data_IF_089198367343
#
_entry.id   IF_089198367343
#
_cell.length_a   1.000
_cell.length_b   1.000
_cell.length_c   1.000
_cell.angle_alpha   90.00
_cell.angle_beta   90.00
_cell.angle_gamma   90.00
#
_symmetry.space_group_name_H-M   'P 1'
#
loop_
_entity.id
_entity.type
_entity.pdbx_description
1 polymer ?
#
# COMPACT_ATOMS: atom_id res chain seq x y z
N UNK A 1 36.99 1.78 1.86
CA UNK A 1 35.82 1.10 2.17
C UNK A 1 35.01 1.57 3.28
N UNK A 2 33.98 2.20 3.23
CA UNK A 2 33.27 2.33 4.02
C UNK A 2 32.59 1.46 4.49
N UNK A 3 32.64 1.42 6.07
CA UNK A 3 31.42 -0.08 7.02
C UNK A 3 30.74 0.77 7.26
N UNK A 4 29.47 0.63 7.07
CA UNK A 4 28.18 0.99 7.58
C UNK A 4 27.98 0.04 8.65
N UNK A 5 28.29 0.37 10.08
CA UNK A 5 27.51 -0.27 10.84
C UNK A 5 26.13 0.08 11.38
N UNK A 6 25.33 -0.78 11.50
CA UNK A 6 24.23 -1.04 11.39
C UNK A 6 23.61 -1.25 12.55
N UNK A 7 22.76 -0.55 13.27
CA UNK A 7 21.84 -1.39 14.68
C UNK A 7 21.44 -2.74 14.24
N UNK A 8 21.11 -3.58 15.42
CA UNK A 8 20.07 -4.74 15.11
C UNK A 8 19.21 -4.76 14.18
N UNK A 9 18.53 -5.40 13.70
CA UNK A 9 17.25 -5.09 12.90
C UNK A 9 16.13 -4.91 13.93
N UNK A 10 15.07 -3.63 13.69
CA UNK A 10 14.18 -3.78 14.58
C UNK A 10 12.88 -4.05 14.15
N UNK A 11 11.64 -4.40 14.76
CA UNK A 11 10.31 -4.45 14.43
C UNK A 11 9.62 -3.03 14.55
N UNK A 12 9.43 -2.74 13.63
CA UNK A 12 8.30 -1.21 13.33
C UNK A 12 7.13 -1.54 13.93
N UNK A 13 6.30 -2.59 13.37
CA UNK A 13 4.75 -3.00 13.64
C UNK A 13 4.33 -4.47 13.17
N UNK A 14 3.84 -5.20 14.28
CA UNK A 14 3.44 -6.63 13.87
C UNK A 14 1.76 -6.69 14.10
N UNK A 15 1.38 -8.02 14.09
CA UNK A 15 0.24 -8.56 14.54
C UNK A 15 0.09 -9.77 14.79
N UNK A 16 1.31 -10.35 15.32
CA UNK A 16 1.17 -11.94 14.82
C UNK A 16 0.12 -12.51 16.11
N UNK A 17 -1.05 -12.26 16.34
CA UNK A 17 -1.81 -13.27 17.33
C UNK A 17 -3.14 -12.75 16.38
N UNK A 18 -2.94 -12.46 14.91
CA UNK A 18 -3.76 -12.45 14.37
C UNK A 18 -3.98 -12.56 12.71
N UNK A 19 -5.05 -13.44 12.31
CA UNK A 19 -5.12 -13.85 10.95
C UNK A 19 -4.76 -12.78 10.12
N UNK A 20 -4.23 -11.65 10.29
CA UNK A 20 -4.06 -10.53 9.35
C UNK A 20 -2.90 -9.85 9.84
N UNK A 21 -2.12 -10.63 10.52
CA UNK A 21 -0.27 -10.62 10.70
C UNK A 21 0.55 -10.20 9.56
N UNK A 22 -0.08 -10.30 8.72
CA UNK A 22 1.32 -10.30 7.33
C UNK A 22 0.92 -8.42 6.96
N UNK A 23 2.46 -8.01 6.85
CA UNK A 23 2.89 -6.87 6.62
C UNK A 23 3.49 -7.00 5.93
N UNK A 24 3.69 -5.94 4.11
CA UNK A 24 4.48 -6.26 3.60
C UNK A 24 5.02 -5.09 2.78
N UNK A 25 6.10 -4.93 1.92
CA UNK A 25 6.36 -3.80 1.11
C UNK A 25 6.27 -2.16 1.07
N UNK A 26 7.27 -2.42 2.72
CA UNK A 26 7.36 -1.05 3.04
C UNK A 26 7.78 0.24 2.35
N UNK A 27 7.72 1.29 2.45
CA UNK A 27 8.36 2.86 2.04
C UNK A 27 8.30 3.35 3.44
N UNK A 28 9.45 4.19 3.17
CA UNK A 28 10.01 5.21 3.98
C UNK A 28 9.96 6.56 3.77
N UNK A 29 10.02 7.82 3.97
CA UNK A 29 10.27 9.07 4.13
C UNK A 29 10.59 9.84 5.00
N UNK A 30 11.27 10.86 5.48
CA UNK A 30 10.79 11.94 6.44
C UNK A 30 9.80 12.71 5.58
N UNK A 31 9.19 13.42 6.68
CA UNK A 31 8.00 14.25 5.99
C UNK A 31 8.83 15.78 6.67
N UNK A 32 8.12 16.68 5.72
CA UNK A 32 8.21 18.32 6.25
C UNK A 32 8.72 18.59 7.79
N UNK A 33 8.03 17.87 8.71
CA UNK A 33 8.42 17.98 10.10
C UNK A 33 9.98 17.95 10.86
N UNK A 34 10.75 16.59 9.51
CA UNK A 34 11.87 16.10 10.67
C UNK A 34 11.31 14.56 10.90
N UNK A 35 9.64 14.33 10.85
CA UNK A 35 9.08 12.89 11.60
C UNK A 35 9.57 11.78 10.32
N UNK A 36 9.92 10.82 10.43
CA UNK A 36 10.33 9.13 9.71
C UNK A 36 8.73 9.25 9.59
N UNK A 37 8.37 8.56 8.37
CA UNK A 37 6.71 7.90 8.34
C UNK A 37 7.36 6.70 7.41
N UNK A 38 6.47 5.35 7.95
CA UNK A 38 6.94 4.56 6.99
C UNK A 38 5.42 3.94 6.22
N UNK A 39 5.33 3.59 5.59
CA UNK A 39 3.66 3.27 4.82
C UNK A 39 4.52 1.70 4.36
N UNK A 40 3.16 1.06 4.25
CA UNK A 40 3.05 -0.38 3.96
C UNK A 40 1.81 -1.48 3.48
N UNK A 41 1.81 -2.47 2.90
CA UNK A 41 0.49 -2.70 2.81
C UNK A 41 0.59 -3.71 4.27
N UNK A 42 -0.70 -3.21 5.26
CA UNK A 42 -1.02 -4.11 6.46
C UNK A 42 -2.53 -4.70 6.71
N UNK A 43 -2.59 -5.12 7.52
CA UNK A 43 -3.57 -5.95 8.53
C UNK A 43 -4.21 -7.11 7.00
N UNK A 44 -3.10 -8.08 6.73
CA UNK A 44 -3.13 -8.62 5.53
C UNK A 44 -3.15 -10.20 5.87
N UNK A 45 -3.81 -11.34 5.35
CA UNK A 45 -3.32 -12.73 5.36
C UNK A 45 -2.63 -13.66 4.77
N UNK A 46 -2.19 -13.04 3.63
CA UNK A 46 -0.79 -13.79 3.21
C UNK A 46 -0.48 -12.28 1.92
N UNK A 47 0.45 -13.11 0.87
CA UNK A 47 0.95 -12.01 -0.55
C UNK A 47 -0.31 -11.76 -1.35
N UNK A 48 -1.51 -12.29 -1.32
CA UNK A 48 -2.85 -11.84 -1.87
C UNK A 48 -3.39 -12.12 -1.35
N UNK A 49 -4.83 -11.23 -0.91
CA UNK A 49 -6.29 -11.48 0.19
C UNK A 49 -6.60 -10.22 -0.43
N UNK A 50 -8.36 -10.22 -0.09
CA UNK A 50 -8.94 -8.85 0.06
C UNK A 50 -8.41 -8.19 1.16
N UNK A 51 -8.66 -8.10 2.05
CA UNK A 51 -7.87 -7.60 3.46
C UNK A 51 -7.02 -6.39 3.27
N UNK A 52 -6.36 -5.93 2.35
CA UNK A 52 -5.19 -4.92 2.45
C UNK A 52 -5.56 -3.94 2.37
N UNK A 53 -4.83 -3.10 3.25
CA UNK A 53 -4.80 -1.67 3.83
C UNK A 53 -3.45 -1.08 3.30
N UNK A 54 -3.65 0.23 3.03
CA UNK A 54 -2.10 0.78 2.82
C UNK A 54 -2.11 1.60 4.42
N UNK A 55 -1.24 1.26 5.42
CA UNK A 55 -1.02 1.70 6.59
C UNK A 55 0.26 2.50 6.85
N UNK A 56 0.24 3.25 7.94
CA UNK A 56 0.90 4.43 8.12
C UNK A 56 1.79 4.28 9.36
N UNK A 57 3.09 4.32 9.82
CA UNK A 57 3.35 4.73 11.40
C UNK A 57 4.19 5.46 11.02
N UNK A 58 4.84 6.37 12.63
CA UNK A 58 5.40 7.39 12.56
C UNK A 58 6.75 7.15 13.36
N UNK A 59 7.56 8.04 13.54
CA UNK A 59 8.83 8.19 14.50
C UNK A 59 9.29 9.81 14.49
N UNK A 60 9.26 9.86 15.65
CA UNK A 60 9.51 11.66 15.88
C UNK A 60 10.87 11.60 16.71
N UNK A 61 11.96 10.16 16.52
CA UNK A 61 12.89 10.15 17.07
C UNK A 61 13.99 9.18 16.65
N UNK A 62 14.06 9.55 14.84
CA UNK A 62 15.12 8.89 14.17
C UNK A 62 15.05 7.69 13.69
N UNK A 63 13.60 7.22 13.90
CA UNK A 63 13.49 5.26 13.92
C UNK A 63 13.36 4.47 14.95
N UNK A 64 13.63 5.12 16.29
CA UNK A 64 13.83 4.70 17.83
C UNK A 64 12.58 4.19 18.24
N UNK A 65 11.72 4.67 17.91
CA UNK A 65 10.53 4.59 18.46
C UNK A 65 9.40 4.55 17.26
N UNK A 66 8.22 4.11 17.17
CA UNK A 66 7.48 3.79 16.39
C UNK A 66 6.22 4.20 16.70
N UNK A 67 5.03 4.67 16.25
CA UNK A 67 4.16 4.50 16.47
C UNK A 67 3.06 2.27 15.89
N UNK A 68 1.82 2.82 16.74
CA UNK A 68 0.95 1.69 16.00
C UNK A 68 0.33 2.10 14.66
N UNK A 69 0.51 0.81 13.92
CA UNK A 69 -0.02 1.37 12.35
C UNK A 69 -1.24 1.63 12.52
N UNK A 70 -1.77 2.67 11.58
CA UNK A 70 -2.99 3.55 11.15
C UNK A 70 -3.18 2.91 9.91
N UNK A 71 -4.51 3.09 8.94
CA UNK A 71 -4.98 2.84 7.86
C UNK A 71 -5.05 3.90 7.34
N UNK A 72 -4.72 3.98 6.29
CA UNK A 72 -4.13 5.66 5.40
C UNK A 72 -5.46 5.08 4.21
N UNK A 73 -5.45 3.91 3.46
CA UNK A 73 -5.90 3.47 2.35
C UNK A 73 -6.55 2.42 2.95
N UNK A 74 -8.12 1.96 2.83
CA UNK A 74 -8.97 1.20 2.88
C UNK A 74 -10.04 1.17 2.36
N UNK A 75 -10.29 0.29 0.91
CA UNK A 75 -11.29 0.35 0.18
C UNK A 75 -11.60 -0.98 -0.05
N UNK A 76 -13.03 -1.47 -0.28
CA UNK A 76 -13.43 -3.18 -0.51
C UNK A 76 -12.45 -3.77 -1.43
N UNK A 77 -11.30 -3.58 -1.65
CA UNK A 77 -9.99 -4.26 -2.36
C UNK A 77 -9.14 -3.80 -1.38
N UNK A 78 -8.06 -5.22 -2.10
CA UNK A 78 -7.21 -5.36 -1.63
C UNK A 78 -5.70 -4.17 -2.19
N UNK A 79 -5.51 -3.38 -0.45
CA UNK A 79 -4.97 -2.29 -0.95
C UNK A 79 -3.76 -2.68 -1.04
N UNK A 80 -2.32 -2.15 -1.59
CA UNK A 80 -1.47 -3.32 -1.74
C UNK A 80 -0.51 -2.20 -2.17
N UNK A 81 1.38 -2.57 -1.74
CA UNK A 81 2.36 -1.68 -1.86
C UNK A 81 2.38 -0.64 -2.06
N UNK A 82 2.53 0.28 -0.84
CA UNK A 82 2.32 1.59 -0.50
C UNK A 82 3.74 2.46 -0.73
N UNK A 83 3.72 3.71 -1.23
CA UNK A 83 5.06 4.49 -1.69
C UNK A 83 4.54 5.68 -0.76
N UNK A 84 6.15 6.28 -0.22
CA UNK A 84 5.37 7.65 0.15
C UNK A 84 5.98 8.24 -0.57
N UNK A 85 5.95 9.94 -0.74
CA UNK A 85 6.86 11.32 -1.20
C UNK A 85 5.94 12.17 -0.98
N UNK A 86 7.49 12.99 0.10
CA UNK A 86 6.89 14.21 0.54
C UNK A 86 7.25 15.32 -0.42
N UNK A 87 6.69 16.75 -0.71
CA UNK A 87 6.91 17.15 -2.50
C UNK A 87 6.23 18.73 -1.67
N UNK A 88 6.87 19.74 -2.56
CA UNK A 88 6.47 21.07 -1.92
C UNK A 88 6.86 21.18 -0.65
N UNK A 89 6.12 22.44 -0.11
CA UNK A 89 6.17 23.06 1.33
C UNK A 89 5.89 22.15 2.35
N UNK A 90 4.50 21.80 2.14
CA UNK A 90 3.79 20.53 3.04
C UNK A 90 2.79 19.48 2.60
N UNK A 91 3.28 19.16 1.35
CA UNK A 91 2.51 17.91 0.82
C UNK A 91 3.16 16.27 0.95
N UNK A 92 2.46 15.28 1.11
CA UNK A 92 2.81 14.06 0.59
C UNK A 92 1.85 13.09 0.01
N UNK A 93 2.33 12.72 -1.21
CA UNK A 93 1.93 11.60 -1.91
C UNK A 93 1.85 10.33 -1.72
N UNK A 94 0.57 9.46 -1.14
CA UNK A 94 0.99 8.23 -0.34
C UNK A 94 0.17 7.35 -1.88
N UNK A 95 0.92 6.68 -2.56
CA UNK A 95 0.80 5.88 -3.33
C UNK A 95 0.39 4.05 -3.49
N UNK A 96 -0.33 3.77 -3.70
CA UNK A 96 -0.84 2.18 -3.47
C UNK A 96 -1.53 1.62 -5.35
N UNK A 97 -1.70 -0.17 -5.27
CA UNK A 97 -2.75 -0.36 -5.71
C UNK A 97 -3.27 -1.51 -5.82
N UNK A 98 -3.95 -2.06 -6.39
CA UNK A 98 -4.71 -3.11 -5.95
C UNK A 98 -5.26 -4.16 -7.74
N UNK A 99 -5.70 -5.26 -7.21
CA UNK A 99 -6.11 -6.59 -8.03
C UNK A 99 -7.49 -6.63 -8.47
N UNK A 100 -8.29 -7.05 -9.28
CA UNK A 100 -10.40 -7.30 -9.26
C UNK A 100 -10.09 -8.21 -8.57
N UNK A 101 -11.55 -8.21 -7.96
CA UNK A 101 -12.15 -9.50 -7.39
C UNK A 101 -11.90 -10.71 -8.11
N UNK A 102 -12.03 -10.43 -8.60
CA UNK A 102 -11.80 -12.15 -9.85
C UNK A 102 -10.17 -12.60 -9.29
N UNK A 103 -9.10 -11.77 -9.75
CA UNK A 103 -7.75 -12.18 -9.49
C UNK A 103 -7.40 -12.74 -8.10
N UNK A 104 -8.56 -12.13 -7.18
CA UNK A 104 -8.14 -12.23 -5.59
C UNK A 104 -8.82 -13.91 -5.22
N UNK A 105 -10.05 -14.31 -6.11
CA UNK A 105 -11.15 -15.20 -6.49
C UNK A 105 -9.76 -16.15 -6.60
N UNK A 106 -9.46 -15.95 -7.74
CA UNK A 106 -8.54 -17.41 -8.40
C UNK A 106 -7.00 -17.58 -7.76
N UNK A 107 -6.54 -16.09 -6.55
CA UNK A 107 -5.42 -16.61 -5.82
C UNK A 107 -6.16 -17.33 -4.61
N UNK A 108 -6.97 -17.19 -4.50
CA UNK A 108 -8.02 -17.85 -3.16
C UNK A 108 -8.29 -19.46 -3.04
N UNK A 109 -8.43 -19.64 -4.52
CA UNK A 109 -8.82 -21.11 -4.73
C UNK A 109 -7.66 -21.92 -5.26
N UNK A 110 -6.37 -21.34 -4.75
CA UNK A 110 -5.07 -22.29 -5.04
C UNK A 110 -4.94 -22.16 -3.67
N UNK A 111 -5.21 -22.12 -2.69
CA UNK A 111 -4.71 -22.39 -1.10
C UNK A 111 -5.14 -23.64 -1.09
N UNK A 112 -4.16 -24.40 0.11
CA UNK A 112 -4.40 -25.47 0.15
C UNK A 112 -5.68 -26.07 1.12
N UNK A 113 -5.81 -27.32 1.25
CA UNK A 113 -6.85 -27.62 2.69
C UNK A 113 -6.78 -27.27 3.41
N UNK A 114 -5.56 -27.33 4.11
CA UNK A 114 -5.35 -26.73 5.27
C UNK A 114 -5.29 -25.43 5.79
N UNK A 115 -6.05 -24.85 4.91
CA UNK A 115 -6.14 -23.37 4.97
C UNK A 115 -7.77 -23.31 4.73
N UNK A 116 -8.43 -24.37 4.72
CA UNK A 116 -9.97 -23.99 4.72
C UNK A 116 -10.92 -22.99 5.09
N UNK A 117 -10.62 -22.25 6.63
CA UNK A 117 -10.63 -21.33 7.23
C UNK A 117 -10.59 -20.20 6.89
N UNK A 118 -9.54 -20.03 6.56
CA UNK A 118 -8.63 -18.65 5.70
C UNK A 118 -9.41 -18.64 4.45
N UNK A 119 -9.97 -19.62 3.69
CA UNK A 119 -10.34 -19.84 2.32
C UNK A 119 -11.79 -18.94 2.48
N UNK A 120 -12.43 -19.69 3.50
CA UNK A 120 -13.90 -19.38 3.57
C UNK A 120 -13.99 -17.73 4.35
N UNK A 121 -13.36 -17.37 4.84
CA UNK A 121 -13.41 -15.91 5.14
C UNK A 121 -12.69 -14.84 4.25
N UNK A 122 -12.01 -15.14 3.30
CA UNK A 122 -11.61 -14.58 2.27
C UNK A 122 -12.74 -14.43 1.38
N UNK A 123 -13.62 -15.72 1.22
CA UNK A 123 -14.50 -15.72 0.27
C UNK A 123 -15.56 -15.27 0.32
N UNK A 124 -15.78 -15.14 1.99
CA UNK A 124 -16.88 -13.96 2.40
C UNK A 124 -17.13 -12.62 2.08
N UNK A 125 -15.73 -12.29 2.21
CA UNK A 125 -15.11 -11.05 2.07
C UNK A 125 -15.32 -10.95 0.80
N UNK A 126 -14.84 -11.14 -0.30
CA UNK A 126 -15.01 -10.93 -1.69
C UNK A 126 -16.42 -10.82 -2.32
N UNK A 127 -17.62 -11.96 -1.29
CA UNK A 127 -19.00 -11.70 -1.45
C UNK A 127 -19.50 -10.48 -1.44
N UNK A 128 -19.34 -10.41 -0.35
CA UNK A 128 -19.46 -9.15 0.00
C UNK A 128 -18.35 -7.62 -0.71
N UNK A 129 -18.01 -7.81 -1.00
CA UNK A 129 -17.44 -6.44 -1.71
C UNK A 129 -17.65 -6.37 -3.15
N UNK A 130 -17.94 -7.43 -3.73
CA UNK A 130 -19.05 -7.80 -5.01
C UNK A 130 -20.28 -6.96 -4.74
N UNK A 131 -21.27 -7.24 -3.75
CA UNK A 131 -22.13 -7.19 -3.64
C UNK A 131 -22.41 -5.22 -3.34
N UNK A 132 -21.03 -4.99 -2.55
CA UNK A 132 -21.04 -3.42 -2.63
C UNK A 132 -20.96 -2.94 -3.97
N UNK A 133 -20.65 -3.21 -4.97
CA UNK A 133 -20.89 -2.56 -6.76
C UNK A 133 -19.36 -1.63 -6.58
N UNK A 134 -18.36 -1.56 -5.81
CA UNK A 134 -17.34 -0.44 -5.53
C UNK A 134 -16.51 -0.97 -6.43
N UNK A 135 -16.51 -2.06 -6.77
CA UNK A 135 -14.94 -2.62 -7.54
C UNK A 135 -14.62 -1.42 -8.73
N UNK A 136 -15.25 -1.25 -9.64
CA UNK A 136 -14.44 -0.09 -10.60
C UNK A 136 -14.62 0.96 -10.37
N UNK A 137 -14.69 1.91 -9.63
CA UNK A 137 -14.85 2.64 -8.43
C UNK A 137 -13.04 2.36 -7.75
N UNK A 138 -13.27 1.34 -7.33
CA UNK A 138 -11.80 1.38 -6.72
C UNK A 138 -10.67 0.61 -7.28
N UNK A 139 -10.65 0.05 -8.11
CA UNK A 139 -10.10 -0.60 -8.89
C UNK A 139 -9.07 0.13 -9.85
N UNK A 140 -7.38 -0.04 -9.21
CA UNK A 140 -6.25 0.76 -10.30
C UNK A 140 -5.16 0.86 -9.55
N UNK A 141 -4.26 1.65 -10.09
CA UNK A 141 -3.16 2.30 -9.16
C UNK A 141 -3.59 3.46 -8.65
N UNK A 142 -3.76 4.04 -7.40
CA UNK A 142 -4.27 4.71 -6.52
C UNK A 142 -3.18 5.31 -5.60
N UNK A 143 -3.98 6.57 -5.66
CA UNK A 143 -3.21 8.12 -4.46
C UNK A 143 -3.94 8.40 -3.80
N UNK A 144 -3.44 9.24 -2.70
CA UNK A 144 -3.54 10.10 -2.08
C UNK A 144 -3.06 10.77 -1.76
N UNK A 145 -3.40 12.73 -1.29
CA UNK A 145 -2.21 13.79 -1.34
C UNK A 145 -2.73 13.84 0.55
N UNK A 146 -2.00 14.58 1.28
CA UNK A 146 -2.16 15.21 2.42
C UNK A 146 -1.70 16.37 2.00
N UNK A 147 -2.21 17.21 2.61
CA UNK A 147 -2.01 18.96 2.81
C UNK A 147 -1.59 19.35 4.34
N UNK A 148 -1.15 19.03 4.84
CA UNK A 148 -1.18 18.95 6.35
C UNK A 148 0.23 17.96 6.85
N UNK A 149 1.08 18.20 5.91
CA UNK A 149 2.60 17.30 6.61
C UNK A 149 2.83 16.07 6.19
N UNK A 150 1.51 14.97 6.05
CA UNK A 150 1.28 13.77 5.83
C UNK A 150 0.77 12.98 6.89
N UNK A 151 0.00 13.94 7.59
CA UNK A 151 -0.94 13.50 9.07
C UNK A 151 -2.31 12.91 8.86
N UNK A 152 -2.91 13.79 7.66
CA UNK A 152 -4.50 13.25 7.13
C UNK A 152 -3.97 13.45 5.55
N UNK A 153 -5.40 12.78 5.05
CA UNK A 153 -5.02 12.48 3.36
C UNK A 153 -6.08 12.76 2.87
N UNK A 154 -6.51 13.11 2.12
CA UNK A 154 -7.59 13.56 1.26
C UNK A 154 -8.16 12.63 0.45
N UNK A 155 -9.32 12.33 -0.52
CA UNK A 155 -10.06 11.76 -1.53
C UNK A 155 -8.84 10.95 -1.97
N UNK A 156 -9.25 9.72 -2.39
CA UNK A 156 -8.77 8.49 -3.47
C UNK A 156 -8.70 9.58 -4.48
N UNK A 157 -7.97 8.78 -5.32
CA UNK A 157 -7.72 9.64 -6.93
C UNK A 157 -6.73 8.09 -7.47
N UNK A 158 -7.07 8.25 -8.86
CA UNK A 158 -6.35 7.39 -9.69
C UNK A 158 -5.04 8.16 -10.09
N UNK A 159 -4.01 7.39 -9.73
CA UNK A 159 -2.60 7.43 -10.53
C UNK A 159 -2.85 7.39 -11.87
N UNK A 160 -1.79 8.47 -12.72
CA UNK A 160 -1.79 8.25 -14.19
C UNK A 160 -1.12 6.68 -14.94
N UNK A 161 -0.50 6.38 -13.65
CA UNK A 161 0.79 5.38 -14.19
C UNK A 161 0.48 4.45 -12.87
N UNK A 162 1.00 2.75 -13.02
CA UNK A 162 1.59 1.97 -11.74
C UNK A 162 2.53 2.07 -11.65
N UNK A 163 3.03 2.52 -10.81
CA UNK A 163 4.46 2.41 -9.74
C UNK A 163 3.92 2.86 -8.30
N UNK A 164 3.69 1.78 -7.86
CA UNK A 164 3.50 1.54 -6.38
C UNK A 164 4.02 2.26 -5.55
N UNK A 165 5.46 2.06 -5.31
CA UNK A 165 6.53 3.00 -4.62
C UNK A 165 6.22 4.09 -4.81
N UNK A 166 5.78 4.83 -5.54
CA UNK A 166 5.24 6.45 -6.32
C UNK A 166 6.54 6.97 -7.18
N UNK A 167 6.44 8.46 -7.43
CA UNK A 167 7.30 9.09 -7.79
C UNK A 167 8.74 9.37 -6.70
N UNK A 168 9.15 10.47 -7.39
CA UNK A 168 10.62 10.79 -6.78
C UNK A 168 10.57 12.48 -7.31
N UNK A 169 10.88 13.06 -5.77
CA UNK A 169 11.22 14.50 -5.99
C UNK A 169 12.27 15.38 -7.25
N UNK A 170 12.38 15.84 -7.74
CA UNK A 170 13.68 16.69 -8.94
C UNK A 170 14.15 17.91 -8.12
N UNK A 171 15.39 18.33 -8.27
CA UNK A 171 15.95 19.74 -8.22
C UNK A 171 14.95 20.50 -7.86
N UNK A 172 13.88 21.29 -9.16
CA UNK A 172 13.59 22.03 -9.58
C UNK A 172 11.99 21.55 -8.39
N UNK A 173 11.98 21.01 -7.31
CA UNK A 173 10.75 19.99 -6.61
C UNK A 173 9.64 19.72 -7.31
N UNK A 174 9.92 19.24 -9.04
CA UNK A 174 8.92 18.54 -9.70
C UNK A 174 8.46 17.29 -9.43
N UNK A 175 7.68 16.41 -9.58
CA UNK A 175 7.55 15.05 -9.26
C UNK A 175 8.03 14.33 -10.70
N UNK A 176 8.80 13.38 -10.41
CA UNK A 176 9.34 12.05 -11.43
C UNK A 176 8.64 11.04 -11.19
N UNK A 177 7.80 10.98 -12.25
CA UNK A 177 6.69 9.36 -11.91
C UNK A 177 6.70 8.69 -13.33
N UNK A 178 7.71 7.39 -13.34
CA UNK A 178 8.49 6.58 -14.13
C UNK A 178 7.36 5.02 -13.53
N UNK A 179 6.35 4.23 -14.30
CA UNK A 179 5.26 3.35 -14.40
C UNK A 179 4.73 2.99 -15.20
N UNK A 180 4.02 1.79 -15.52
CA UNK A 180 3.48 1.26 -16.48
C UNK A 180 1.98 2.02 -16.31
N UNK A 181 1.02 1.56 -17.32
CA UNK A 181 -0.72 1.70 -17.70
C UNK A 181 -1.10 0.26 -16.57
N UNK A 182 -2.36 0.81 -16.34
CA UNK A 182 -3.04 -0.24 -15.52
C UNK A 182 -3.75 -0.89 -16.31
N UNK A 183 -3.93 -1.94 -16.08
CA UNK A 183 -4.19 -3.42 -16.84
C UNK A 183 -5.21 -3.74 -15.69
N UNK A 184 -6.57 -3.09 -16.09
CA UNK A 184 -8.07 -3.68 -15.61
C UNK A 184 -8.33 -4.96 -15.46
N UNK A 185 -7.80 -5.54 -16.50
CA UNK A 185 -7.50 -7.25 -16.38
C UNK A 185 -7.32 -8.30 -15.72
N UNK A 186 -6.22 -7.60 -15.08
CA UNK A 186 -5.00 -7.99 -14.49
C UNK A 186 -3.68 -8.62 -15.46
N UNK A 187 -3.83 -8.42 -16.77
CA UNK A 187 -2.95 -8.92 -17.86
C UNK A 187 -2.01 -8.32 -17.81
N UNK A 188 -0.77 -8.74 -18.21
CA UNK A 188 0.59 -8.29 -18.37
C UNK A 188 0.36 -7.09 -19.72
N UNK A 189 0.42 -5.71 -19.46
CA UNK A 189 0.56 -4.88 -20.64
C UNK A 189 1.64 -4.24 -21.08
N UNK A 190 2.18 -4.48 -22.26
CA UNK A 190 3.44 -4.81 -22.46
C UNK A 190 3.69 -3.47 -23.18
N UNK A 191 2.76 -2.78 -23.38
CA UNK A 191 3.21 -1.36 -24.02
C UNK A 191 3.10 -1.23 -25.27
N UNK A 192 2.74 -2.51 -26.13
CA UNK A 192 3.06 -2.32 -27.46
C UNK A 192 1.61 -1.34 -28.21
N UNK A 193 0.80 -0.73 -27.50
CA UNK A 193 -0.28 -0.41 -28.18
C UNK A 193 -0.57 0.84 -27.11
N UNK A 194 -0.80 2.31 -27.57
CA UNK A 194 -0.38 3.75 -26.88
C UNK A 194 -2.17 3.74 -25.85
#
# INVERSE_FOLDING_TARGET
MKLIQTDPAQIICHNPDSVFGYFGWPSIARLPDGTLAMVASGFRMAHVCPFGKGIICYSRDEGRTWTAPAAVIDTVLDDRDCGLVPFGKNRVMLTSFNNTLDFQRRVNARRGENEALMCGLANAYLDYAAATGLEQQHLGSTCKISEDGGYTFGALFKSPVTAPHGPCVLQDGSLLYIGRRFSQDDSFDDGEKP
#
